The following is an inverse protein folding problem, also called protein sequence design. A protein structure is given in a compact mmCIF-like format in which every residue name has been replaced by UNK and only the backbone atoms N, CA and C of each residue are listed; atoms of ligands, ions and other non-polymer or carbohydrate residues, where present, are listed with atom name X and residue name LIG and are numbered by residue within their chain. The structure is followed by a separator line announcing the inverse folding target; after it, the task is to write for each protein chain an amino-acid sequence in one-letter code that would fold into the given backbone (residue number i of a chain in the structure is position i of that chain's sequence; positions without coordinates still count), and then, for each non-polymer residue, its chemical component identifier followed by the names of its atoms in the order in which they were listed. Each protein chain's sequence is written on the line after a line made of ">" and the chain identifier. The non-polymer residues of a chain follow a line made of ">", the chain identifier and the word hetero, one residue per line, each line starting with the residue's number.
data_IF_969962989994
#
_entry.id   IF_969962989994
#
_cell.length_a   1.000
_cell.length_b   1.000
_cell.length_c   1.000
_cell.angle_alpha   90.00
_cell.angle_beta   90.00
_cell.angle_gamma   90.00
#
_symmetry.space_group_name_H-M   'P 1'
#
loop_
_entity.id
_entity.type
_entity.pdbx_description
1 polymer ?
#
# COMPACT_ATOMS: atom_id res chain seq x y z
N UNK A 1 -0.60 10.45 -8.48
CA UNK A 1 -1.52 10.56 -8.18
C UNK A 1 -1.16 11.43 -6.60
N UNK A 2 -2.17 12.28 -6.15
CA UNK A 2 -2.00 13.31 -5.19
C UNK A 2 -1.81 12.90 -3.90
N UNK A 3 -1.41 12.78 -3.06
CA UNK A 3 -1.01 12.23 -1.78
C UNK A 3 -2.04 12.96 -0.45
N UNK A 4 -3.10 12.62 -0.76
CA UNK A 4 -4.15 13.16 0.46
C UNK A 4 -4.34 12.03 1.38
N UNK A 5 -4.89 12.48 2.74
CA UNK A 5 -5.07 11.21 3.57
C UNK A 5 -6.37 10.66 3.52
N UNK A 6 -7.24 10.98 2.88
CA UNK A 6 -8.35 10.36 2.71
C UNK A 6 -7.91 9.48 1.68
N UNK A 7 -7.16 10.06 0.86
CA UNK A 7 -6.84 8.61 -0.55
C UNK A 7 -6.29 7.08 -0.15
N UNK A 8 -5.16 7.94 0.90
CA UNK A 8 -4.64 6.83 1.59
C UNK A 8 -5.49 6.11 2.57
N UNK A 9 -6.08 6.58 3.34
CA UNK A 9 -7.32 5.95 4.31
C UNK A 9 -8.19 4.86 3.13
N UNK A 10 -8.54 5.50 1.80
CA UNK A 10 -9.22 4.70 1.10
C UNK A 10 -8.59 3.82 0.62
N UNK A 11 -7.67 3.80 0.54
CA UNK A 11 -6.88 2.22 -0.28
C UNK A 11 -6.20 1.59 0.89
N UNK A 12 -5.81 1.68 2.02
CA UNK A 12 -5.95 1.03 3.36
C UNK A 12 -7.10 0.22 3.54
N UNK A 13 -8.28 0.94 3.21
CA UNK A 13 -9.76 -0.22 3.42
C UNK A 13 -10.02 -0.50 2.26
N UNK A 14 -9.50 -0.63 1.43
CA UNK A 14 -9.83 -1.60 0.17
C UNK A 14 -8.88 -2.60 -0.12
N UNK A 15 -7.68 -2.77 0.45
CA UNK A 15 -6.38 -3.45 0.31
C UNK A 15 -7.43 -4.24 1.66
N UNK A 16 -7.64 -3.91 3.33
CA UNK A 16 -8.20 -4.67 4.23
C UNK A 16 -9.65 -5.41 4.04
N UNK A 17 -10.50 -5.19 3.41
CA UNK A 17 -12.07 -5.82 2.78
C UNK A 17 -11.70 -6.18 1.90
N UNK A 18 -11.36 -6.15 0.63
CA UNK A 18 -11.22 -6.28 -0.69
C UNK A 18 -10.11 -7.42 -1.24
N UNK A 19 -8.96 -7.63 -0.64
CA UNK A 19 -7.95 -8.39 -0.76
C UNK A 19 -7.71 -9.34 0.20
N UNK A 20 -8.15 -9.42 1.28
CA UNK A 20 -7.97 -10.27 2.87
C UNK A 20 -6.68 -10.59 3.18
N UNK A 21 -5.98 -11.04 3.84
CA UNK A 21 -4.60 -12.03 3.56
C UNK A 21 -4.12 -12.85 3.29
N UNK A 22 -2.96 -13.05 3.10
CA UNK A 22 -1.63 -11.95 2.44
C UNK A 22 -2.00 -11.21 1.70
N UNK A 23 -2.08 -9.75 1.83
CA UNK A 23 -2.31 -8.44 0.97
C UNK A 23 -1.20 -8.57 -0.16
N UNK A 24 -1.67 -8.69 -1.88
CA UNK A 24 -0.42 -8.33 -2.47
C UNK A 24 -0.79 -7.45 -3.19
N UNK A 25 -0.34 -6.28 -3.55
CA UNK A 25 -0.52 -5.37 -4.34
C UNK A 25 0.09 -4.39 -5.14
N UNK A 26 0.19 -4.52 -6.35
CA UNK A 26 1.12 -3.81 -7.39
C UNK A 26 0.90 -2.28 -7.42
N UNK A 27 1.66 -1.47 -7.63
CA UNK A 27 1.06 0.00 -7.99
C UNK A 27 2.08 0.55 -9.03
N UNK A 28 1.50 0.60 -10.37
CA UNK A 28 2.40 0.95 -11.82
C UNK A 28 2.76 2.84 -11.41
N UNK A 29 4.04 2.97 -11.70
CA UNK A 29 4.68 3.90 -11.25
C UNK A 29 4.11 5.07 -12.21
N UNK A 30 3.37 4.88 -13.53
CA UNK A 30 2.76 5.37 -14.27
C UNK A 30 1.76 6.63 -13.46
N UNK A 31 1.01 5.63 -12.46
CA UNK A 31 -0.47 6.42 -11.81
C UNK A 31 0.19 6.53 -10.45
N UNK A 32 1.12 6.03 -9.97
CA UNK A 32 0.95 5.92 -8.34
C UNK A 32 2.75 6.84 -8.03
N UNK A 33 2.87 7.68 -7.27
CA UNK A 33 3.76 8.11 -6.45
C UNK A 33 4.52 7.69 -5.51
N UNK A 34 6.22 7.31 -5.75
CA UNK A 34 6.36 6.19 -4.23
C UNK A 34 6.25 6.84 -2.88
N UNK A 35 5.68 7.96 -2.79
CA UNK A 35 5.69 8.88 -1.45
C UNK A 35 4.23 8.20 -1.43
N UNK A 36 3.23 7.80 -1.93
CA UNK A 36 2.16 7.49 -2.19
C UNK A 36 1.84 5.96 -1.35
N UNK A 37 2.51 5.00 -1.91
CA UNK A 37 2.47 3.49 -1.67
C UNK A 37 3.58 3.42 -0.37
N UNK A 38 4.65 4.31 -0.05
CA UNK A 38 5.05 4.43 1.46
C UNK A 38 4.46 4.97 2.33
N UNK A 39 3.42 5.70 2.22
CA UNK A 39 2.52 6.45 3.32
C UNK A 39 1.20 5.21 3.54
N UNK A 40 0.87 4.45 2.51
CA UNK A 40 -0.05 3.39 2.49
C UNK A 40 0.34 1.97 3.46
N UNK A 41 1.68 2.07 3.27
CA UNK A 41 2.39 0.92 3.60
C UNK A 41 2.53 1.03 5.21
N UNK A 42 2.97 2.55 5.43
CA UNK A 42 3.14 3.07 6.73
C UNK A 42 1.64 2.67 7.88
N UNK A 43 0.56 2.85 7.10
CA UNK A 43 -0.81 3.16 7.81
C UNK A 43 -1.04 1.88 8.12
N UNK A 44 -0.80 1.02 6.87
CA UNK A 44 -0.96 -0.42 7.43
C UNK A 44 -0.26 -1.20 8.43
N UNK A 45 0.80 -0.93 8.70
CA UNK A 45 1.59 -1.37 9.35
C UNK A 45 1.11 -0.74 11.06
N UNK A 46 0.52 0.37 11.17
CA UNK A 46 0.34 0.97 12.36
C UNK A 46 -1.35 0.00 12.49
N UNK A 47 -2.07 0.04 11.12
CA UNK A 47 -3.42 -0.42 11.20
C UNK A 47 -3.58 -2.01 11.88
N UNK A 48 -2.50 -2.55 11.13
CA UNK A 48 -2.39 -3.95 11.62
C UNK A 48 -0.87 -4.29 12.01
N UNK A 49 -0.88 -4.33 13.47
CA UNK A 49 1.06 -4.48 13.79
C UNK A 49 0.88 -5.70 14.05
N UNK A 50 0.18 -6.51 13.96
CA UNK A 50 0.33 -8.15 13.99
C UNK A 50 0.94 -8.55 12.80
N UNK A 51 1.21 -7.60 11.60
CA UNK A 51 1.11 -8.04 10.04
C UNK A 51 2.73 -7.48 9.61
N UNK A 52 3.39 -7.71 9.20
CA UNK A 52 5.16 -7.18 8.64
C UNK A 52 4.02 -6.52 7.06
N UNK A 53 4.43 -5.57 6.96
CA UNK A 53 4.90 -4.68 5.71
C UNK A 53 5.62 -4.94 4.66
N UNK A 54 6.06 -4.89 3.74
CA UNK A 54 7.29 -4.84 2.94
C UNK A 54 6.98 -4.48 1.67
N UNK A 55 7.54 -3.42 0.85
CA UNK A 55 8.00 -2.23 0.20
C UNK A 55 9.24 -2.94 -0.65
N UNK A 56 8.84 -3.30 -2.11
CA UNK A 56 9.97 -3.39 -3.14
C UNK A 56 9.06 -2.44 -4.37
N UNK A 57 10.76 -2.23 -4.75
CA UNK A 57 10.52 -1.30 -5.78
C UNK A 57 11.26 -2.19 -7.17
N UNK A 58 10.15 -2.12 -8.37
CA UNK A 58 10.72 -2.53 -9.59
C UNK A 58 10.84 -1.62 -10.57
N UNK A 59 11.29 -2.09 -11.35
CA UNK A 59 11.28 -1.22 -12.47
C UNK A 59 10.20 -0.15 -13.31
N UNK A 60 8.67 -1.28 -13.43
CA UNK A 60 7.79 -0.37 -14.06
C UNK A 60 6.90 0.08 -12.44
N UNK A 61 7.08 -1.25 -11.68
CA UNK A 61 5.96 -0.92 -10.36
C UNK A 61 6.71 -0.45 -9.24
N UNK A 62 5.90 -0.26 -8.09
CA UNK A 62 5.79 -0.55 -6.67
C UNK A 62 5.43 -1.56 -5.77
N UNK A 63 6.02 -2.59 -5.29
CA UNK A 63 5.11 -3.73 -5.10
C UNK A 63 4.80 -3.85 -3.26
N UNK A 64 3.75 -3.55 -2.96
CA UNK A 64 3.19 -3.76 -1.58
C UNK A 64 2.83 -5.08 -1.42
N UNK A 65 3.49 -5.74 0.05
CA UNK A 65 3.22 -7.14 0.29
C UNK A 65 2.92 -7.09 2.33
N UNK A 66 1.56 -7.47 2.10
CA UNK A 66 1.29 -7.45 4.00
C UNK A 66 1.28 -9.02 4.29
N UNK A 67 2.09 -9.77 5.12
CA UNK A 67 2.02 -10.86 5.75
C UNK A 67 1.93 -11.21 7.38
#
# INVERSE_FOLDING_TARGET
>A
MRVTPNAIQGECMALIKHQGWPIYKEYPKGFYDKKFVVAVGRQLQNDCSDYTVKLAERKEDFVLRVH
#
